data_IF_737353374723
#
_entry.id   IF_737353374723
#
_cell.length_a   1.000
_cell.length_b   1.000
_cell.length_c   1.000
_cell.angle_alpha   90.00
_cell.angle_beta   90.00
_cell.angle_gamma   90.00
#
_symmetry.space_group_name_H-M   'P 1'
#
loop_
_entity.id
_entity.type
_entity.pdbx_description
1 polymer ?
#
# COMPACT_ATOMS: atom_id res chain seq x y z
N UNK A 1 -45.57 32.34 46.07
CA UNK A 1 -46.87 31.96 44.73
C UNK A 1 -46.11 31.31 43.72
N UNK A 2 -46.10 30.03 44.21
CA UNK A 2 -46.45 28.89 42.75
C UNK A 2 -46.37 28.96 41.62
N UNK A 3 -45.82 28.03 41.28
CA UNK A 3 -45.93 26.55 40.99
C UNK A 3 -44.95 25.65 40.15
N UNK A 4 -44.60 25.02 40.59
CA UNK A 4 -44.19 23.53 39.80
C UNK A 4 -44.89 23.53 37.73
N UNK A 5 -43.68 23.08 37.75
CA UNK A 5 -44.25 21.87 36.48
C UNK A 5 -42.67 20.93 35.85
N UNK A 6 -42.54 19.71 36.60
CA UNK A 6 -42.29 18.04 35.64
C UNK A 6 -42.95 17.90 34.93
N UNK A 7 -43.32 16.88 33.60
CA UNK A 7 -42.94 15.63 33.41
C UNK A 7 -42.52 15.70 32.11
N UNK A 8 -41.26 14.64 30.99
CA UNK A 8 -42.08 13.52 31.30
C UNK A 8 -41.12 12.65 30.74
N UNK A 9 -40.43 11.10 31.34
CA UNK A 9 -39.47 10.78 30.90
C UNK A 9 -39.98 9.70 30.06
N UNK A 10 -39.98 9.53 28.90
CA UNK A 10 -39.58 8.16 28.04
C UNK A 10 -39.03 7.22 28.31
N UNK A 11 -39.05 6.06 28.61
CA UNK A 11 -38.98 4.72 28.41
C UNK A 11 -38.64 4.04 26.96
N UNK A 12 -38.20 4.11 26.61
CA UNK A 12 -37.88 2.79 25.35
C UNK A 12 -37.58 1.40 25.59
N UNK A 13 -38.24 0.82 26.14
CA UNK A 13 -38.28 -0.71 26.02
C UNK A 13 -37.33 -1.49 24.82
N UNK A 14 -36.95 -2.08 25.01
CA UNK A 14 -35.27 -2.77 24.37
C UNK A 14 -35.84 -4.48 24.20
N UNK A 15 -36.24 -4.33 23.30
CA UNK A 15 -36.79 -5.88 22.92
C UNK A 15 -35.65 -6.99 22.45
N UNK A 16 -35.01 -7.81 23.33
CA UNK A 16 -34.39 -9.24 23.39
C UNK A 16 -34.90 -9.48 21.98
N UNK A 17 -33.77 -9.95 21.36
CA UNK A 17 -33.77 -11.49 20.28
C UNK A 17 -33.22 -12.88 20.64
N UNK A 18 -34.14 -13.30 19.80
CA UNK A 18 -33.99 -14.82 20.61
C UNK A 18 -32.82 -15.60 20.12
N UNK A 19 -32.23 -16.02 20.36
CA UNK A 19 -31.04 -17.32 20.22
C UNK A 19 -31.66 -18.02 19.41
N UNK A 20 -31.02 -18.30 18.54
CA UNK A 20 -31.38 -19.24 17.35
C UNK A 20 -30.13 -20.35 17.22
N UNK A 21 -30.28 -21.34 18.10
CA UNK A 21 -29.45 -22.41 18.31
C UNK A 21 -29.68 -23.07 16.45
N UNK A 22 -28.72 -23.22 16.13
CA UNK A 22 -28.56 -23.75 14.54
C UNK A 22 -27.19 -25.05 14.86
N UNK A 23 -27.69 -25.95 14.75
CA UNK A 23 -26.60 -27.45 14.77
C UNK A 23 -26.15 -27.48 13.81
N UNK A 24 -24.99 -27.62 13.56
CA UNK A 24 -24.10 -28.20 12.46
C UNK A 24 -24.49 -29.83 12.34
N UNK A 25 -24.67 -30.08 11.01
CA UNK A 25 -25.07 -31.63 10.63
C UNK A 25 -23.70 -31.46 9.50
N UNK A 26 -22.84 -32.27 9.90
CA UNK A 26 -21.58 -32.68 8.71
C UNK A 26 -22.15 -32.87 7.40
N UNK A 27 -21.69 -32.47 6.19
CA UNK A 27 -21.86 -32.96 4.94
C UNK A 27 -21.17 -34.73 4.79
N UNK A 28 -21.97 -35.72 4.58
CA UNK A 28 -21.88 -36.75 3.87
C UNK A 28 -20.67 -36.93 2.69
N UNK A 29 -19.82 -36.97 2.57
CA UNK A 29 -18.91 -36.80 1.57
C UNK A 29 -19.01 -38.80 0.82
N UNK A 30 -19.51 -38.84 -0.20
CA UNK A 30 -20.28 -39.75 -0.68
C UNK A 30 -20.27 -39.51 -2.31
N UNK A 31 -20.00 -38.87 -3.31
CA UNK A 31 -20.23 -39.32 -4.87
C UNK A 31 -19.13 -39.32 -6.00
N UNK A 32 -18.26 -40.73 -5.63
CA UNK A 32 -17.17 -40.77 -6.77
C UNK A 32 -18.29 -40.53 -8.07
N UNK A 33 -17.97 -39.30 -9.08
CA UNK A 33 -18.26 -39.65 -10.27
C UNK A 33 -17.27 -40.06 -11.19
N UNK A 34 -17.16 -41.35 -11.33
CA UNK A 34 -16.14 -42.19 -12.94
C UNK A 34 -16.20 -41.04 -13.66
N UNK A 35 -15.71 -40.45 -14.69
CA UNK A 35 -15.70 -39.87 -15.72
C UNK A 35 -14.69 -40.85 -16.92
N UNK A 36 -15.74 -41.26 -17.24
CA UNK A 36 -15.66 -42.15 -19.27
C UNK A 36 -14.66 -41.32 -19.94
N UNK A 37 -13.75 -41.14 -20.20
CA UNK A 37 -13.50 -40.64 -21.48
C UNK A 37 -13.53 -41.35 -22.88
N UNK A 38 -13.86 -40.75 -23.61
CA UNK A 38 -14.22 -41.32 -25.26
C UNK A 38 -13.19 -41.03 -25.87
N UNK A 39 -12.54 -42.55 -26.88
CA UNK A 39 -11.52 -42.78 -27.51
C UNK A 39 -10.99 -41.74 -28.28
N UNK A 40 -9.93 -42.33 -28.25
CA UNK A 40 -9.03 -41.68 -29.98
C UNK A 40 -7.83 -43.16 -29.98
N UNK A 41 -8.22 -44.01 -30.75
CA UNK A 41 -8.20 -43.66 -32.39
C UNK A 41 -6.19 -43.80 -32.39
N UNK A 42 -6.15 -45.01 -33.33
CA UNK A 42 -4.81 -45.41 -34.41
C UNK A 42 -3.66 -45.57 -33.68
N UNK A 43 -3.16 -47.01 -33.66
CA UNK A 43 -2.20 -47.20 -33.98
C UNK A 43 -1.17 -46.98 -34.86
N UNK A 44 0.01 -46.32 -34.60
CA UNK A 44 1.24 -46.60 -35.81
C UNK A 44 2.19 -46.99 -34.92
N UNK A 45 2.89 -48.33 -35.74
CA UNK A 45 4.08 -49.00 -35.27
C UNK A 45 4.88 -48.24 -35.39
N UNK A 46 5.62 -48.09 -34.40
CA UNK A 46 7.25 -47.38 -34.46
C UNK A 46 8.16 -48.57 -34.18
N UNK A 47 9.69 -48.78 -34.17
CA UNK A 47 10.25 -50.16 -34.00
C UNK A 47 11.48 -49.81 -32.72
N UNK A 48 10.79 -50.63 -31.84
CA UNK A 48 12.39 -51.59 -30.71
C UNK A 48 13.26 -50.43 -30.27
N UNK A 49 12.31 -50.05 -29.19
CA UNK A 49 13.53 -49.57 -28.30
C UNK A 49 13.71 -50.70 -26.83
N UNK A 50 15.31 -50.95 -26.67
CA UNK A 50 15.10 -52.53 -26.07
C UNK A 50 14.86 -51.43 -24.49
N UNK A 51 14.84 -52.46 -23.40
CA UNK A 51 14.28 -52.02 -22.36
C UNK A 51 15.58 -51.20 -21.21
N UNK A 52 15.52 -49.95 -20.92
CA UNK A 52 16.33 -49.94 -19.89
C UNK A 52 16.60 -50.22 -18.25
N UNK A 53 17.12 -50.90 -17.92
CA UNK A 53 17.10 -51.82 -16.91
C UNK A 53 17.29 -50.70 -15.85
N UNK A 54 16.69 -50.87 -14.69
CA UNK A 54 16.41 -49.90 -13.35
C UNK A 54 18.04 -49.85 -12.88
N UNK A 55 18.26 -49.04 -12.23
CA UNK A 55 19.24 -48.69 -11.43
C UNK A 55 18.67 -47.86 -10.23
N UNK A 56 18.43 -48.11 -9.06
CA UNK A 56 18.02 -47.15 -8.18
C UNK A 56 18.95 -46.50 -7.65
N UNK A 57 18.72 -45.22 -7.64
CA UNK A 57 19.06 -44.33 -6.67
C UNK A 57 18.82 -44.65 -5.04
N UNK A 58 19.29 -44.97 -4.36
CA UNK A 58 19.65 -44.50 -3.30
C UNK A 58 19.75 -43.38 -2.36
N UNK A 59 18.69 -43.61 -1.36
CA UNK A 59 18.41 -42.78 -0.36
C UNK A 59 20.14 -42.28 0.06
N UNK A 60 20.55 -41.02 0.12
CA UNK A 60 21.19 -39.96 1.17
C UNK A 60 20.32 -39.01 1.46
N UNK A 61 20.06 -39.58 2.72
CA UNK A 61 20.94 -39.11 3.67
C UNK A 61 21.29 -37.48 4.28
N UNK A 62 20.90 -37.10 5.15
CA UNK A 62 19.94 -36.15 5.78
C UNK A 62 21.04 -35.18 6.52
N UNK A 63 21.22 -33.75 6.02
CA UNK A 63 22.08 -33.26 6.86
C UNK A 63 20.84 -31.70 6.47
N UNK A 64 20.73 -31.71 8.12
CA UNK A 64 20.78 -30.18 8.99
C UNK A 64 19.89 -29.32 8.67
N UNK A 65 18.69 -29.83 9.52
CA UNK A 65 17.83 -28.09 9.47
C UNK A 65 18.25 -27.17 10.29
N UNK A 66 19.14 -27.12 11.22
CA UNK A 66 20.23 -25.71 11.40
C UNK A 66 19.64 -24.56 11.38
N UNK A 67 19.01 -24.37 9.89
CA UNK A 67 19.20 -22.99 9.38
C UNK A 67 17.89 -22.34 9.96
N UNK A 68 16.32 -22.75 9.66
CA UNK A 68 15.85 -22.15 10.01
C UNK A 68 15.30 -21.95 12.02
N UNK A 69 15.94 -22.51 12.74
CA UNK A 69 16.14 -21.92 14.51
C UNK A 69 16.77 -20.79 14.52
N UNK A 70 17.56 -20.40 13.68
CA UNK A 70 18.34 -19.09 14.16
C UNK A 70 17.90 -17.69 13.33
N UNK A 71 16.09 -17.68 12.69
CA UNK A 71 15.41 -16.47 12.47
C UNK A 71 14.94 -16.57 13.11
N UNK A 72 13.94 -17.34 13.99
CA UNK A 72 12.53 -17.61 14.98
C UNK A 72 12.95 -16.98 16.30
N UNK A 73 14.10 -16.67 17.05
CA UNK A 73 14.82 -16.06 18.11
C UNK A 73 14.80 -14.83 18.77
N UNK A 74 14.79 -14.28 17.27
CA UNK A 74 15.19 -12.40 17.50
C UNK A 74 13.92 -11.70 17.56
N UNK A 75 12.87 -12.18 17.42
CA UNK A 75 11.48 -11.23 17.40
C UNK A 75 11.09 -10.57 18.56
N UNK A 76 11.63 -10.92 19.52
CA UNK A 76 11.08 -10.73 20.88
C UNK A 76 11.63 -9.43 21.30
N UNK A 77 12.79 -9.06 20.82
CA UNK A 77 13.56 -7.56 21.68
C UNK A 77 13.39 -6.34 20.57
N UNK A 78 12.97 -6.95 19.12
CA UNK A 78 12.58 -5.68 18.18
C UNK A 78 11.24 -4.52 18.48
N UNK A 79 10.30 -5.45 19.31
CA UNK A 79 9.12 -4.44 20.10
C UNK A 79 9.32 -3.22 21.13
N UNK A 80 10.50 -3.83 21.67
CA UNK A 80 10.81 -2.93 23.15
C UNK A 80 11.46 -1.33 22.68
N UNK A 81 12.46 -1.95 21.27
CA UNK A 81 13.46 -0.35 20.83
C UNK A 81 12.02 0.74 19.90
N UNK A 82 11.33 -0.11 19.16
CA UNK A 82 9.86 0.63 18.46
C UNK A 82 9.15 1.74 19.61
N UNK A 83 8.88 0.90 20.80
CA UNK A 83 8.13 1.77 21.71
C UNK A 83 8.79 2.78 22.45
N UNK A 84 10.35 2.49 22.61
CA UNK A 84 11.34 3.66 23.54
C UNK A 84 11.13 4.53 22.28
N UNK A 85 11.35 4.41 20.89
CA UNK A 85 11.27 5.39 20.59
C UNK A 85 10.62 6.57 19.88
N UNK A 86 9.04 5.87 19.55
CA UNK A 86 7.88 6.64 19.86
C UNK A 86 7.71 7.79 21.23
N UNK A 87 7.77 7.29 22.74
CA UNK A 87 8.11 7.98 23.72
C UNK A 87 8.90 9.36 24.03
N UNK A 88 10.17 8.86 23.42
CA UNK A 88 11.28 10.16 23.14
C UNK A 88 10.51 11.30 22.06
N UNK A 89 10.10 10.74 20.52
CA UNK A 89 9.96 11.61 19.99
C UNK A 89 8.95 12.58 20.60
N UNK A 90 7.85 12.01 21.12
CA UNK A 90 6.69 12.75 21.48
C UNK A 90 6.77 13.93 22.71
N UNK A 91 8.39 13.49 23.95
CA UNK A 91 8.75 14.40 24.80
C UNK A 91 9.71 15.53 24.00
N UNK A 92 10.23 15.38 22.99
CA UNK A 92 11.01 16.67 22.34
C UNK A 92 10.28 17.44 21.21
N UNK A 93 8.43 16.81 20.92
CA UNK A 93 7.87 17.91 20.38
C UNK A 93 6.91 18.75 21.18
N UNK A 94 6.52 18.67 22.61
CA UNK A 94 6.70 18.79 23.70
C UNK A 94 7.16 20.45 24.19
N UNK A 95 8.19 19.62 24.05
CA UNK A 95 9.39 20.85 24.63
C UNK A 95 10.02 22.06 23.40
N UNK A 96 9.66 21.54 22.02
CA UNK A 96 10.71 22.46 21.08
C UNK A 96 9.61 23.87 20.59
N UNK A 97 8.00 23.50 21.33
CA UNK A 97 7.42 24.54 21.41
C UNK A 97 7.26 26.32 22.14
N UNK A 98 8.57 25.36 23.37
CA UNK A 98 8.63 26.88 23.98
C UNK A 98 10.12 27.60 24.06
N UNK A 99 10.95 27.70 23.05
CA UNK A 99 12.08 28.56 22.90
C UNK A 99 12.38 28.50 21.52
N UNK A 100 12.12 29.78 20.73
CA UNK A 100 12.47 30.02 19.77
C UNK A 100 12.01 30.99 18.98
N UNK A 101 11.77 32.06 20.31
CA UNK A 101 12.06 33.92 19.41
C UNK A 101 13.52 34.23 20.51
N UNK A 102 14.29 35.10 19.18
CA UNK A 102 14.87 36.03 19.25
C UNK A 102 16.33 35.98 19.40
N UNK A 103 17.04 35.63 18.06
CA UNK A 103 18.54 36.70 18.27
C UNK A 103 18.40 37.52 17.42
N UNK A 104 18.37 39.08 16.97
CA UNK A 104 18.76 39.89 15.81
C UNK A 104 19.62 40.42 16.20
N UNK A 105 20.95 40.41 15.12
CA UNK A 105 21.96 42.05 15.17
C UNK A 105 23.61 41.69 15.21
N UNK A 106 24.06 41.60 14.70
CA UNK A 106 24.96 42.25 14.46
C UNK A 106 25.93 42.48 13.42
N UNK A 107 26.74 43.67 13.10
CA UNK A 107 26.77 45.00 12.27
C UNK A 107 27.73 44.10 11.40
N UNK A 108 27.32 45.39 10.16
CA UNK A 108 28.16 45.77 9.22
C UNK A 108 29.61 45.55 8.41
N UNK A 109 29.70 45.63 7.07
CA UNK A 109 30.88 46.15 6.34
C UNK A 109 31.26 44.95 5.31
N UNK A 110 31.68 44.83 4.11
CA UNK A 110 32.28 46.27 3.14
C UNK A 110 32.04 45.52 1.98
N UNK A 111 31.47 46.68 1.06
CA UNK A 111 31.60 46.74 -0.37
C UNK A 111 32.73 45.89 -1.40
N UNK A 112 32.68 45.21 -2.56
CA UNK A 112 33.08 44.94 -3.60
C UNK A 112 32.81 44.89 -4.91
N UNK A 113 32.70 45.20 -5.66
CA UNK A 113 31.84 45.28 -7.34
C UNK A 113 33.18 44.54 -8.30
N UNK A 114 32.61 43.29 -8.74
CA UNK A 114 33.44 42.65 -9.52
C UNK A 114 32.65 42.58 -10.49
N UNK A 115 32.14 44.09 -11.60
CA UNK A 115 31.30 43.39 -12.97
C UNK A 115 32.44 42.58 -13.20
N UNK A 116 31.88 41.53 -13.88
CA UNK A 116 32.06 40.50 -14.68
C UNK A 116 31.36 40.51 -16.12
N UNK A 117 31.43 41.81 -16.82
CA UNK A 117 30.45 41.47 -17.98
C UNK A 117 30.95 40.37 -18.88
N UNK A 118 30.77 39.20 -18.83
CA UNK A 118 31.05 37.89 -19.65
C UNK A 118 29.48 37.76 -20.66
N UNK A 119 29.54 39.07 -21.56
CA UNK A 119 28.52 38.41 -22.60
C UNK A 119 29.24 37.65 -23.77
N UNK A 120 28.91 36.16 -23.72
CA UNK A 120 29.10 35.42 -24.43
C UNK A 120 28.87 33.91 -24.07
N UNK A 121 27.87 33.86 -23.53
CA UNK A 121 27.51 32.36 -23.97
C UNK A 121 27.08 32.32 -25.55
N UNK A 122 28.40 31.13 -25.77
CA UNK A 122 28.16 30.24 -26.99
C UNK A 122 27.13 30.11 -27.35
N UNK A 123 26.63 30.49 -28.56
CA UNK A 123 25.29 30.54 -28.73
C UNK A 123 24.72 28.25 -29.04
N UNK A 124 26.22 27.60 -29.27
CA UNK A 124 26.32 26.25 -29.75
C UNK A 124 26.75 25.50 -28.11
N UNK A 125 26.91 26.20 -27.09
CA UNK A 125 26.96 25.59 -25.73
C UNK A 125 25.77 24.99 -25.31
N UNK A 126 25.43 23.29 -25.27
CA UNK A 126 24.29 23.00 -24.64
C UNK A 126 24.73 23.06 -23.29
N UNK A 127 25.51 23.34 -22.59
CA UNK A 127 25.30 23.69 -20.86
C UNK A 127 25.18 25.19 -20.44
N UNK A 128 24.16 25.61 -21.95
CA UNK A 128 23.22 26.70 -21.18
C UNK A 128 21.81 26.80 -21.57
N UNK A 129 21.52 25.48 -21.97
CA UNK A 129 20.02 24.91 -21.74
C UNK A 129 19.75 25.18 -20.25
N UNK A 130 18.92 26.29 -20.17
CA UNK A 130 18.47 26.26 -18.37
C UNK A 130 17.25 25.46 -18.52
N UNK A 131 17.76 24.02 -17.82
CA UNK A 131 16.67 23.16 -17.74
C UNK A 131 15.40 23.57 -17.38
N UNK A 132 14.74 24.54 -17.86
CA UNK A 132 13.40 24.80 -17.27
C UNK A 132 12.36 23.35 -18.27
N UNK A 133 11.93 22.50 -17.36
CA UNK A 133 10.96 21.43 -17.45
C UNK A 133 9.61 21.81 -16.81
N UNK A 134 8.60 22.11 -17.82
CA UNK A 134 7.52 22.39 -16.83
C UNK A 134 6.67 20.78 -16.92
N UNK A 135 6.90 20.11 -16.10
CA UNK A 135 5.87 18.87 -16.39
C UNK A 135 5.38 18.66 -14.91
N UNK A 136 4.21 18.07 -14.94
CA UNK A 136 3.06 17.84 -13.69
C UNK A 136 3.21 16.43 -13.62
N UNK A 137 3.39 15.89 -12.01
CA UNK A 137 3.77 14.04 -11.95
C UNK A 137 3.00 13.69 -11.06
N UNK A 138 2.12 12.09 -11.38
CA UNK A 138 1.80 11.63 -10.04
C UNK A 138 2.28 11.03 -9.23
N UNK A 139 2.42 11.05 -8.15
CA UNK A 139 2.92 10.40 -7.22
C UNK A 139 2.77 8.96 -6.53
N UNK A 140 3.57 7.77 -6.65
CA UNK A 140 3.27 6.48 -6.25
C UNK A 140 3.76 6.30 -5.06
N UNK A 141 2.30 5.75 -4.44
CA UNK A 141 2.49 5.07 -3.13
C UNK A 141 1.97 3.27 -3.31
N UNK A 142 3.15 2.45 -3.17
CA UNK A 142 3.13 1.20 -3.08
C UNK A 142 2.60 0.53 -1.95
N UNK A 143 1.61 0.31 -2.05
CA UNK A 143 1.39 -0.72 -0.97
C UNK A 143 1.49 -2.57 -1.71
N UNK A 144 1.41 -2.98 -0.50
CA UNK A 144 1.72 -4.50 -0.60
C UNK A 144 0.83 -4.96 0.24
N UNK A 145 -0.26 -6.36 -0.01
CA UNK A 145 -1.64 -6.42 0.73
C UNK A 145 -0.98 -7.84 2.21
N UNK A 146 0.79 -8.14 2.15
CA UNK A 146 0.87 -9.34 2.77
C UNK A 146 2.07 -8.63 3.90
N UNK A 147 2.50 -7.23 3.68
CA UNK A 147 3.04 -6.65 4.70
C UNK A 147 3.19 -5.71 5.76
N UNK A 148 2.13 -5.97 6.12
CA UNK A 148 1.21 -5.33 6.98
C UNK A 148 1.57 -3.27 7.17
N UNK A 149 1.60 -3.18 6.38
CA UNK A 149 1.62 -1.78 5.46
C UNK A 149 2.66 -1.33 5.98
N UNK A 150 3.45 -1.94 5.45
CA UNK A 150 5.03 -1.72 5.84
C UNK A 150 5.71 -0.77 4.57
N UNK A 151 5.80 -1.11 3.61
CA UNK A 151 6.08 -0.49 2.24
C UNK A 151 5.14 0.75 1.96
N UNK A 152 3.94 0.50 2.32
CA UNK A 152 2.92 1.71 1.81
C UNK A 152 3.14 3.10 2.98
N UNK A 153 3.58 2.76 4.17
CA UNK A 153 3.77 3.64 5.56
C UNK A 153 5.48 4.28 5.05
N UNK A 154 6.17 3.70 4.89
CA UNK A 154 7.14 4.04 4.28
C UNK A 154 6.98 5.37 2.98
N UNK A 155 6.64 4.60 1.82
CA UNK A 155 6.46 5.41 0.81
C UNK A 155 5.45 6.69 0.87
N UNK A 156 4.68 6.92 1.84
CA UNK A 156 3.70 7.89 2.05
C UNK A 156 4.77 8.75 3.04
N UNK A 157 5.42 8.29 3.68
CA UNK A 157 6.00 9.41 4.70
C UNK A 157 7.60 10.02 3.44
N UNK A 158 7.70 9.32 2.55
CA UNK A 158 8.65 10.15 1.73
C UNK A 158 7.58 10.66 1.04
N UNK A 159 6.74 10.52 0.27
CA UNK A 159 5.67 11.59 -0.28
C UNK A 159 5.20 12.56 0.84
N UNK A 160 5.37 12.97 1.77
CA UNK A 160 4.90 13.65 2.44
C UNK A 160 6.40 14.47 2.52
N UNK A 161 7.53 13.86 2.76
CA UNK A 161 8.52 14.52 3.15
C UNK A 161 8.99 15.71 1.69
N UNK A 162 8.81 15.09 0.30
CA UNK A 162 8.83 15.71 -0.82
C UNK A 162 7.96 16.81 -0.46
N UNK A 163 6.71 16.56 -0.21
CA UNK A 163 5.62 17.92 -0.50
C UNK A 163 6.46 18.78 0.37
N UNK A 164 6.68 18.89 1.99
CA UNK A 164 7.16 19.63 2.81
C UNK A 164 8.47 20.24 2.03
N UNK A 165 8.88 19.51 1.40
CA UNK A 165 10.34 20.21 0.74
C UNK A 165 10.48 20.69 -0.71
N UNK A 166 9.53 20.08 -1.29
CA UNK A 166 9.18 21.10 -2.84
C UNK A 166 7.76 21.61 -3.39
N UNK A 167 6.92 21.92 -2.28
CA UNK A 167 5.53 22.01 -2.40
C UNK A 167 4.91 21.10 -3.38
N UNK A 168 3.90 21.91 -3.70
CA UNK A 168 2.78 20.88 -4.69
C UNK A 168 2.34 21.56 -6.11
N UNK A 169 3.55 22.38 -6.61
CA UNK A 169 2.86 22.96 -7.63
C UNK A 169 3.17 22.18 -8.89
N UNK A 170 3.74 21.21 -9.11
CA UNK A 170 4.17 20.14 -9.93
C UNK A 170 3.79 19.24 -9.65
N UNK A 171 2.77 18.76 -8.75
CA UNK A 171 1.76 17.35 -8.53
C UNK A 171 0.75 17.46 -8.81
N UNK A 172 -0.06 16.65 -9.57
CA UNK A 172 -1.10 16.57 -10.01
C UNK A 172 -1.95 15.85 -8.86
N UNK A 173 -1.55 14.37 -8.34
CA UNK A 173 -2.08 13.73 -7.59
C UNK A 173 -1.60 12.60 -7.31
N UNK A 174 -1.92 11.66 -6.19
CA UNK A 174 -1.06 10.82 -5.93
C UNK A 174 -2.13 9.32 -6.23
N UNK A 175 -1.27 8.07 -6.38
CA UNK A 175 -2.02 6.94 -7.00
C UNK A 175 -1.34 6.04 -5.28
N UNK A 176 -2.60 5.51 -4.80
CA UNK A 176 -2.12 4.65 -3.88
C UNK A 176 -2.49 3.31 -4.36
N UNK A 177 -1.67 2.24 -4.88
CA UNK A 177 -1.55 0.53 -5.16
C UNK A 177 -0.80 1.12 -6.43
N UNK A 178 -0.45 -0.10 -6.69
CA UNK A 178 -0.13 -0.53 -8.17
C UNK A 178 -0.05 -1.78 -8.19
N UNK A 179 -1.37 -2.19 -9.21
CA UNK A 179 -1.75 -3.67 -9.32
C UNK A 179 -2.14 -4.92 -7.94
N UNK A 180 -2.58 -3.43 -6.84
CA UNK A 180 -2.70 -3.89 -5.59
C UNK A 180 -3.94 -4.87 -6.02
N UNK A 181 -5.20 -5.03 -6.53
CA UNK A 181 -6.44 -5.81 -6.72
C UNK A 181 -6.22 -7.18 -7.06
N UNK A 182 -5.39 -6.74 -8.61
CA UNK A 182 -4.45 -7.66 -9.30
C UNK A 182 -3.69 -8.85 -8.30
N UNK A 183 -2.65 -8.48 -7.41
CA UNK A 183 -1.92 -9.25 -6.53
C UNK A 183 -2.24 -9.84 -5.50
N UNK A 184 -3.81 -8.92 -5.29
CA UNK A 184 -3.96 -9.47 -3.62
C UNK A 184 -5.07 -10.81 -4.09
N UNK A 185 -6.23 -10.37 -5.26
CA UNK A 185 -6.85 -11.71 -5.95
C UNK A 185 -6.24 -12.86 -6.55
N UNK A 186 -4.92 -13.16 -7.18
CA UNK A 186 -3.98 -14.09 -7.17
C UNK A 186 -3.62 -14.77 -6.11
N UNK A 187 -2.93 -13.79 -5.42
CA UNK A 187 -2.32 -14.93 -3.83
C UNK A 187 -3.63 -15.31 -3.52
N UNK A 188 -4.69 -15.13 -3.74
CA UNK A 188 -6.12 -15.69 -2.82
C UNK A 188 -6.92 -16.32 -4.05
N UNK A 189 -6.27 -16.90 -4.82
CA UNK A 189 -6.92 -17.60 -5.96
C UNK A 189 -8.36 -17.42 -6.42
N UNK A 190 -8.59 -15.84 -6.26
CA UNK A 190 -9.79 -15.28 -6.68
C UNK A 190 -9.35 -14.65 -8.19
N UNK A 191 -10.66 -14.82 -9.08
CA UNK A 191 -10.33 -13.58 -10.31
C UNK A 191 -11.44 -12.81 -10.32
N UNK A 192 -12.55 -12.35 -9.84
CA UNK A 192 -13.77 -11.87 -9.62
C UNK A 192 -13.26 -10.27 -8.31
N UNK A 193 -12.56 -9.36 -9.24
CA UNK A 193 -12.54 -8.42 -8.17
C UNK A 193 -13.36 -7.73 -7.20
N UNK A 194 -14.84 -7.84 -7.64
CA UNK A 194 -15.96 -7.69 -6.42
C UNK A 194 -16.72 -8.51 -5.71
N UNK A 195 -15.85 -9.57 -6.08
CA UNK A 195 -15.89 -11.24 -5.00
C UNK A 195 -15.86 -10.66 -3.49
N UNK A 196 -16.08 -11.92 -2.94
CA UNK A 196 -16.55 -11.72 -1.19
C UNK A 196 -15.10 -11.31 -0.57
N UNK A 197 -13.72 -11.79 -1.84
CA UNK A 197 -12.53 -12.47 -1.81
C UNK A 197 -11.79 -10.80 -2.26
N UNK A 198 -12.31 -10.61 -3.44
CA UNK A 198 -12.11 -9.12 -3.45
C UNK A 198 -12.37 -7.88 -2.51
N UNK A 199 -13.55 -8.00 -2.42
CA UNK A 199 -13.84 -7.11 -1.27
C UNK A 199 -13.09 -6.84 -0.05
N UNK A 200 -12.28 -8.04 0.70
CA UNK A 200 -11.61 -8.09 1.55
C UNK A 200 -10.31 -6.91 0.97
N UNK A 201 -10.03 -7.55 -0.15
CA UNK A 201 -8.68 -6.82 -0.77
C UNK A 201 -8.68 -4.95 -0.31
N UNK A 202 -10.29 -4.93 -1.04
CA UNK A 202 -10.49 -3.84 -1.30
C UNK A 202 -10.34 -2.80 -0.02
N UNK A 203 -10.83 -3.54 1.27
CA UNK A 203 -10.81 -2.62 2.39
C UNK A 203 -9.37 -2.23 3.02
N UNK A 204 -8.49 -3.08 2.91
CA UNK A 204 -7.22 -2.72 2.92
C UNK A 204 -6.91 -1.22 2.04
N UNK A 205 -6.67 -1.67 0.76
CA UNK A 205 -6.14 -0.35 0.13
C UNK A 205 -7.02 0.70 0.27
N UNK A 206 -8.22 0.80 0.42
CA UNK A 206 -9.76 1.83 1.04
C UNK A 206 -8.90 2.42 2.22
N UNK A 207 -8.48 2.03 3.30
CA UNK A 207 -7.99 2.18 4.57
C UNK A 207 -6.36 2.69 3.65
N UNK A 208 -5.78 1.94 2.90
CA UNK A 208 -4.47 3.44 2.72
C UNK A 208 -4.63 4.32 1.59
N UNK A 209 -5.74 4.73 0.82
CA UNK A 209 -6.10 5.71 0.59
C UNK A 209 -6.67 6.89 1.27
N UNK A 210 -7.35 6.53 2.59
CA UNK A 210 -8.31 6.94 3.36
C UNK A 210 -7.13 7.80 4.17
N UNK A 211 -6.29 6.79 4.90
CA UNK A 211 -4.70 7.45 5.14
C UNK A 211 -4.30 8.66 4.41
N UNK A 212 -4.07 8.00 3.31
CA UNK A 212 -3.19 9.01 2.88
C UNK A 212 -4.01 10.55 2.50
N UNK A 213 -4.94 10.33 2.45
CA UNK A 213 -6.56 10.99 2.35
C UNK A 213 -6.35 12.25 3.48
N UNK A 214 -5.74 11.63 4.22
CA UNK A 214 -6.04 12.23 5.67
C UNK A 214 -4.61 13.09 5.99
N UNK A 215 -3.15 12.47 5.66
CA UNK A 215 -2.15 13.21 5.71
C UNK A 215 -2.34 14.08 4.96
N UNK A 216 -2.57 14.23 3.71
CA UNK A 216 -3.00 15.32 2.76
C UNK A 216 -3.45 16.47 2.96
N UNK A 217 -4.49 16.10 4.01
CA UNK A 217 -5.45 16.92 4.39
C UNK A 217 -4.54 18.15 5.60
N UNK A 218 -4.18 17.06 6.33
CA UNK A 218 -3.16 17.54 7.43
C UNK A 218 -2.03 18.54 7.02
N UNK A 219 -1.44 18.91 6.25
CA UNK A 219 -0.54 19.88 5.59
C UNK A 219 -1.10 21.01 5.12
N UNK A 220 -2.43 21.55 5.05
CA UNK A 220 -2.94 22.85 5.08
C UNK A 220 -2.69 22.90 3.57
N UNK A 221 -2.45 22.43 2.26
CA UNK A 221 -1.54 23.05 1.05
C UNK A 221 -2.68 23.55 0.51
N UNK A 222 -2.27 24.37 -0.21
CA UNK A 222 -2.61 25.56 -1.05
C UNK A 222 -3.03 25.07 -2.22
N UNK A 223 -3.19 23.82 -2.32
CA UNK A 223 -4.02 23.11 -3.49
C UNK A 223 -4.82 21.66 -2.82
N UNK A 224 -5.55 21.22 -3.55
CA UNK A 224 -6.00 20.23 -3.23
C UNK A 224 -5.38 19.13 -3.94
N UNK A 225 -4.96 18.00 -3.85
CA UNK A 225 -4.47 16.68 -4.86
C UNK A 225 -5.40 15.75 -4.75
N UNK A 226 -5.36 15.71 -5.34
CA UNK A 226 -6.70 14.39 -6.06
C UNK A 226 -5.90 13.26 -5.24
N UNK A 227 -6.52 12.02 -4.63
CA UNK A 227 -6.11 10.67 -4.16
C UNK A 227 -6.78 9.33 -5.65
N UNK A 228 -5.80 8.92 -5.94
CA UNK A 228 -6.21 7.96 -7.28
C UNK A 228 -5.66 6.29 -6.74
N UNK A 229 -5.79 5.45 -7.74
CA UNK A 229 -5.43 3.91 -7.46
C UNK A 229 -4.65 3.57 -8.86
N UNK A 230 -4.17 2.41 -9.00
CA UNK A 230 -3.39 2.38 -9.96
C UNK A 230 -3.98 0.50 -10.27
N UNK A 231 -4.77 0.08 -10.99
CA UNK A 231 -4.31 -1.47 -10.98
C UNK A 231 -4.64 -1.96 -12.82
N UNK A 232 -4.85 -2.71 -13.05
CA UNK A 232 -5.24 -3.87 -14.62
C UNK A 232 -6.23 -3.70 -14.69
N UNK A 233 -6.82 -3.41 -15.94
CA UNK A 233 -8.02 -3.21 -16.47
C UNK A 233 -9.16 -3.77 -15.57
N UNK A 234 -8.56 -5.09 -15.94
CA UNK A 234 -9.79 -6.40 -15.21
C UNK A 234 -10.23 -6.43 -13.65
N UNK A 235 -8.86 -6.09 -13.12
CA UNK A 235 -8.70 -6.07 -11.73
C UNK A 235 -9.23 -4.71 -10.75
N UNK A 236 -9.86 -3.56 -11.75
CA UNK A 236 -11.03 -2.74 -10.48
C UNK A 236 -12.16 -2.90 -9.44
N UNK A 237 -12.41 -2.92 -8.20
CA UNK A 237 -12.67 -3.52 -7.37
C UNK A 237 -13.85 -1.83 -7.49
N UNK A 238 -14.90 -2.31 -7.21
CA UNK A 238 -16.02 -1.10 -7.41
C UNK A 238 -15.33 -0.39 -6.35
N UNK A 239 -15.85 -1.09 -4.97
CA UNK A 239 -15.65 0.00 -3.56
C UNK A 239 -14.37 0.85 -3.91
N UNK A 240 -13.13 0.19 -4.28
CA UNK A 240 -12.12 0.81 -4.54
C UNK A 240 -12.17 1.91 -5.39
N UNK A 241 -12.97 2.39 -6.39
CA UNK A 241 -13.58 3.20 -7.09
C UNK A 241 -14.35 4.03 -6.71
N UNK A 242 -15.57 3.95 -5.76
CA UNK A 242 -16.01 4.54 -4.81
C UNK A 242 -15.01 5.51 -4.33
N UNK A 243 -14.53 5.35 -3.26
CA UNK A 243 -13.66 5.84 -2.58
C UNK A 243 -12.21 6.85 -3.49
N UNK A 244 -11.77 6.29 -4.43
CA UNK A 244 -10.78 7.04 -5.34
C UNK A 244 -11.44 7.93 -5.95
N UNK A 245 -10.49 9.41 -6.24
CA UNK A 245 -10.51 10.39 -7.19
C UNK A 245 -10.66 10.02 -8.31
N UNK A 246 -10.07 9.04 -8.76
CA UNK A 246 -9.53 8.90 -10.15
C UNK A 246 -9.04 6.81 -10.01
N UNK A 247 -9.04 6.05 -11.67
CA UNK A 247 -8.41 5.28 -11.55
C UNK A 247 -7.32 5.06 -12.43
N UNK A 248 -6.70 4.16 -12.58
CA UNK A 248 -5.13 4.59 -13.58
C UNK A 248 -5.44 2.71 -14.27
N UNK A 249 -5.48 2.72 -15.40
CA UNK A 249 -5.15 1.38 -15.93
C UNK A 249 -3.62 1.28 -16.13
N UNK A 250 -3.00 0.37 -15.51
CA UNK A 250 -1.73 -0.19 -14.79
C UNK A 250 -1.31 -0.84 -16.13
N UNK A 251 -2.05 -1.61 -16.80
CA UNK A 251 -1.98 -2.38 -17.93
C UNK A 251 -1.45 -1.81 -19.09
N UNK A 252 -0.21 -2.00 -19.58
CA UNK A 252 0.34 -1.95 -21.41
C UNK A 252 0.34 -2.94 -22.01
N UNK A 253 -0.85 -3.10 -22.87
CA UNK A 253 -0.78 -4.51 -23.38
C UNK A 253 0.22 -3.93 -24.57
N UNK A 254 1.38 -4.89 -24.46
CA UNK A 254 2.44 -5.05 -25.69
C UNK A 254 1.88 -6.34 -26.30
#
# INVERSE_FOLDING_TARGET
>A
MSRNSAYELGSTTQSTPALASTTNHPPDAHIRGVYSAPGAVSTIDDPFMPPSQGQGFQELGGQDNRWLEKQQSTNKKSKWMVIGGIVALVGIVIVGAAVGISVSKHKSSSNSSSKSNVTGSNPDDPSSFEKSVNMTVYLGNYAVPNDNGTAYTRQRNEIQSVIETFGTDHISGITVGNEFMLNYLTANGATDPNSAIGNTGAALLIADINDTRSMISQMSLNKTLTIGTADAGAFFNTLVLEQADFGVNASFQT
#
